data_IF_491783623140
#
_entry.id   IF_491783623140
#
_cell.length_a   1.000
_cell.length_b   1.000
_cell.length_c   1.000
_cell.angle_alpha   90.00
_cell.angle_beta   90.00
_cell.angle_gamma   90.00
#
_symmetry.space_group_name_H-M   'P 1'
#
loop_
_entity.id
_entity.type
_entity.pdbx_description
1 polymer ?
#
# COMPACT_ATOMS: atom_id res chain seq x y z
N UNK A 1 -15.12 -11.49 8.33
CA UNK A 1 -14.40 -11.89 7.11
C UNK A 1 -13.09 -11.19 7.23
N UNK A 2 -11.35 -11.48 6.72
CA UNK A 2 -10.61 -10.39 7.19
C UNK A 2 -10.00 -9.99 5.65
N UNK A 3 -9.74 -9.01 5.74
CA UNK A 3 -9.33 -8.21 4.03
C UNK A 3 -8.20 -7.15 4.39
N UNK A 4 -7.13 -7.72 3.39
CA UNK A 4 -5.94 -7.16 3.18
C UNK A 4 -5.91 -5.38 2.51
N UNK A 5 -5.73 -4.38 3.07
CA UNK A 5 -6.03 -3.33 1.85
C UNK A 5 -4.26 -2.16 1.79
N UNK A 6 -4.10 -2.20 0.56
CA UNK A 6 -3.10 -0.77 1.13
C UNK A 6 -3.32 0.11 0.52
N UNK A 7 -3.05 1.49 1.40
CA UNK A 7 -3.02 2.71 1.62
C UNK A 7 -1.78 2.97 0.39
N UNK A 8 -1.64 4.31 0.10
CA UNK A 8 -0.81 5.08 -0.44
C UNK A 8 -0.57 6.67 -0.16
N UNK A 9 0.74 7.05 0.62
CA UNK A 9 0.75 8.31 1.14
C UNK A 9 1.61 9.46 -0.13
N UNK A 10 1.48 10.45 -0.31
CA UNK A 10 2.75 11.33 -0.98
C UNK A 10 3.73 11.80 0.53
N UNK A 11 4.63 12.51 -0.11
CA UNK A 11 5.55 12.95 0.69
C UNK A 11 5.26 13.94 2.17
N UNK A 12 3.85 14.86 1.26
CA UNK A 12 2.55 15.51 2.21
C UNK A 12 2.20 14.42 3.63
N UNK A 13 2.02 13.16 3.11
CA UNK A 13 1.18 12.24 4.06
C UNK A 13 -0.06 12.23 3.69
N UNK A 14 -0.30 12.72 2.27
CA UNK A 14 -2.15 12.54 1.59
C UNK A 14 -2.00 11.06 0.57
N UNK A 15 -3.20 10.46 1.34
CA UNK A 15 -3.37 9.18 0.80
C UNK A 15 -3.61 9.78 -0.90
N UNK A 16 -3.32 9.07 -1.49
CA UNK A 16 -3.32 9.64 -3.19
C UNK A 16 -3.93 7.99 -3.89
N UNK A 17 -3.87 6.66 -3.63
CA UNK A 17 -4.11 5.42 -3.78
C UNK A 17 -4.75 4.69 -2.48
N UNK A 18 -5.71 3.59 -2.97
CA UNK A 18 -5.85 2.74 -2.46
C UNK A 18 -6.08 1.82 -3.20
N UNK A 19 -5.43 0.22 -2.56
CA UNK A 19 -5.52 -0.72 -3.36
C UNK A 19 -7.05 -1.30 -2.63
N UNK A 20 -7.23 -2.26 -4.16
CA UNK A 20 -8.89 -2.94 -3.59
C UNK A 20 -8.26 -3.89 -2.80
N UNK A 21 -9.45 -4.66 -1.57
CA UNK A 21 -9.75 -5.55 -0.59
C UNK A 21 -8.54 -6.67 -1.17
N UNK A 22 -7.60 -7.08 -0.32
CA UNK A 22 -7.34 -8.81 -0.95
C UNK A 22 -7.45 -10.01 0.51
N UNK A 23 -7.91 -11.17 -0.30
CA UNK A 23 -8.12 -11.90 0.72
C UNK A 23 -7.24 -12.35 2.03
N UNK A 24 -6.09 -12.17 1.35
CA UNK A 24 -5.08 -13.13 1.98
C UNK A 24 -4.00 -11.63 1.98
N UNK A 25 -2.84 -11.82 3.02
CA UNK A 25 -1.61 -11.04 2.96
C UNK A 25 -0.53 -11.13 1.48
N UNK A 26 -0.88 -12.61 0.99
CA UNK A 26 -0.20 -13.32 0.04
C UNK A 26 -0.26 -12.07 -0.92
N UNK A 27 -1.64 -12.17 -1.26
CA UNK A 27 -2.28 -11.83 -2.36
C UNK A 27 -2.16 -10.41 -2.24
N UNK A 28 -2.35 -9.03 -1.34
CA UNK A 28 -1.58 -8.32 -0.96
C UNK A 28 -0.05 -7.77 -1.28
N UNK A 29 0.75 -8.38 -1.26
CA UNK A 29 2.17 -8.37 -1.36
C UNK A 29 2.50 -8.36 -2.82
N UNK A 30 1.59 -9.43 -3.05
CA UNK A 30 1.61 -9.85 -4.72
C UNK A 30 1.33 -8.70 -5.66
N UNK A 31 0.52 -7.68 -4.94
CA UNK A 31 -0.37 -6.46 -5.77
C UNK A 31 0.69 -5.30 -6.09
N UNK A 32 1.25 -5.20 -4.36
CA UNK A 32 2.63 -4.29 -4.35
C UNK A 32 3.74 -4.60 -5.06
N UNK A 33 3.94 -5.91 -5.61
CA UNK A 33 5.16 -5.89 -6.02
C UNK A 33 5.30 -5.99 -7.59
N UNK A 34 3.93 -5.65 -7.99
CA UNK A 34 3.65 -5.71 -9.44
C UNK A 34 2.81 -3.87 -9.83
N UNK A 35 2.97 -3.20 -8.70
CA UNK A 35 2.44 -1.77 -8.60
C UNK A 35 3.41 -0.63 -8.01
N UNK A 36 4.28 -1.41 -7.05
CA UNK A 36 4.82 -0.43 -6.41
C UNK A 36 5.56 0.65 -7.39
N UNK A 37 6.05 0.51 -8.93
CA UNK A 37 6.96 1.25 -9.82
C UNK A 37 5.99 2.57 -9.73
N UNK A 38 4.61 1.62 -10.49
CA UNK A 38 3.66 2.78 -10.67
C UNK A 38 3.19 3.97 -9.91
N UNK A 39 3.40 3.40 -8.22
CA UNK A 39 2.71 4.35 -7.37
C UNK A 39 4.12 5.38 -7.40
N UNK A 40 5.61 4.85 -7.38
CA UNK A 40 6.65 5.33 -7.13
C UNK A 40 6.44 6.74 -8.21
N UNK A 41 5.84 6.79 -9.49
CA UNK A 41 5.85 7.46 -10.60
C UNK A 41 4.45 8.18 -10.25
N UNK A 42 3.58 7.57 -9.67
CA UNK A 42 2.20 8.64 -9.44
C UNK A 42 2.61 9.51 -8.25
N UNK A 43 4.11 9.42 -7.44
CA UNK A 43 4.21 9.99 -6.36
C UNK A 43 4.43 9.63 -5.04
N UNK A 44 4.15 8.37 -4.78
CA UNK A 44 3.83 7.62 -4.08
C UNK A 44 5.21 7.84 -2.73
N UNK A 45 4.98 7.98 -1.52
CA UNK A 45 6.75 7.63 -0.69
C UNK A 45 6.19 7.03 0.21
N UNK A 46 5.39 6.20 0.62
CA UNK A 46 4.85 5.48 2.26
C UNK A 46 3.55 4.90 1.37
N UNK A 47 3.80 3.26 2.19
CA UNK A 47 2.63 2.50 1.52
C UNK A 47 1.86 2.07 2.91
N UNK A 48 0.82 1.76 3.47
CA UNK A 48 0.35 1.47 5.09
C UNK A 48 -0.38 -0.35 4.33
N UNK A 49 -0.14 -1.16 4.73
CA UNK A 49 -0.75 -2.63 4.71
C UNK A 49 -1.49 -2.42 6.07
N UNK A 50 -3.31 -2.20 6.00
CA UNK A 50 -3.61 -2.64 6.74
C UNK A 50 -4.54 -3.80 6.30
N UNK A 51 -4.60 -4.18 7.79
CA UNK A 51 -6.18 -5.65 7.64
C UNK A 51 -7.26 -5.43 8.86
N UNK A 52 -8.23 -5.22 8.16
CA UNK A 52 -9.71 -4.79 8.62
C UNK A 52 -9.67 -3.44 9.49
N UNK A 53 -8.83 -2.44 8.46
CA UNK A 53 -8.90 -1.00 9.43
C UNK A 53 -7.33 -0.80 9.96
N UNK A 54 -7.12 -2.53 10.31
CA UNK A 54 -5.67 -1.92 10.87
C UNK A 54 -4.94 -1.95 10.39
N UNK A 55 -3.35 -0.90 10.94
CA UNK A 55 -2.68 -0.76 10.47
C UNK A 55 -1.48 -1.84 10.66
N UNK A 56 -1.27 -3.03 9.63
CA UNK A 56 -0.65 -3.79 9.88
C UNK A 56 1.59 -3.18 9.85
N UNK A 57 1.95 -2.91 8.70
CA UNK A 57 2.92 -2.29 8.66
C UNK A 57 2.92 -1.46 7.69
N UNK A 58 4.30 -0.53 7.56
CA UNK A 58 4.73 0.60 6.76
C UNK A 58 5.49 0.38 6.23
N UNK A 59 6.00 1.04 4.89
CA UNK A 59 6.65 0.93 4.33
C UNK A 59 6.96 1.90 3.27
N UNK A 60 8.55 2.43 3.15
CA UNK A 60 8.74 4.06 2.36
C UNK A 60 8.61 2.79 1.01
N UNK A 61 7.97 3.98 -0.26
CA UNK A 61 8.23 3.24 -1.58
C UNK A 61 9.89 4.41 -2.11
N UNK A 62 10.18 4.81 -1.55
CA UNK A 62 11.08 5.71 -2.34
C UNK A 62 12.59 4.70 -1.42
N UNK A 63 13.19 4.40 -2.04
CA UNK A 63 14.10 3.68 -1.51
C UNK A 63 15.16 4.84 -1.20
N UNK A 64 15.94 4.89 -0.70
CA UNK A 64 16.51 4.55 -0.43
C UNK A 64 16.84 4.78 0.46
#
# INVERSE_FOLDING_TARGET
MSAYHWVVHDAAGAEIRRSEPFDSKEQAESWMGQEWKSLLDAGGESVFLLHDGTVQYKMGLGAE
#
